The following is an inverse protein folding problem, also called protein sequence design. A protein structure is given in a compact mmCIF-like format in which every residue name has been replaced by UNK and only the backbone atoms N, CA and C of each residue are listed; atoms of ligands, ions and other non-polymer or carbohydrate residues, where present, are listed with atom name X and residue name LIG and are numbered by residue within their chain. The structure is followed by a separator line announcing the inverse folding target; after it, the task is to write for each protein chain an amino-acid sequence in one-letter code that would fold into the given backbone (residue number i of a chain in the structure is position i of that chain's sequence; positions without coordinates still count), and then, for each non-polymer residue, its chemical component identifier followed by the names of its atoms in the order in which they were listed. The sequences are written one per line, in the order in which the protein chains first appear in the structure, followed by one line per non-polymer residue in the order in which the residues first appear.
data_IF_388705243016
#
_entry.id   IF_388705243016
#
_cell.length_a   1.000
_cell.length_b   1.000
_cell.length_c   1.000
_cell.angle_alpha   90.00
_cell.angle_beta   90.00
_cell.angle_gamma   90.00
#
_symmetry.space_group_name_H-M   'P 1'
#
loop_
_entity.id
_entity.type
_entity.pdbx_description
1 polymer ?
#
# COMPACT_ATOMS: atom_id res chain seq x y z
N UNK A 1 -1.83 1.91 17.88
CA UNK A 1 -3.06 1.74 17.88
C UNK A 1 -3.71 0.91 19.47
N UNK A 2 -2.76 -0.26 19.75
CA UNK A 2 -3.52 -1.25 20.75
C UNK A 2 -3.37 -0.17 22.26
N UNK A 3 -1.89 0.23 22.44
CA UNK A 3 -1.74 1.07 24.12
C UNK A 3 -2.56 2.43 24.10
N UNK A 4 -3.30 2.63 22.69
CA UNK A 4 -4.39 3.77 23.07
C UNK A 4 -5.96 2.89 22.68
N UNK A 5 -5.91 1.67 23.20
CA UNK A 5 -7.02 0.87 23.45
C UNK A 5 -7.93 1.27 22.23
N UNK A 6 -7.37 1.68 20.88
CA UNK A 6 -7.58 0.85 19.27
C UNK A 6 -6.99 -0.34 18.94
N UNK A 7 -8.20 -1.64 19.09
CA UNK A 7 -8.16 -3.05 18.39
C UNK A 7 -7.97 -2.98 16.69
N UNK A 8 -6.38 -2.87 16.40
CA UNK A 8 -6.75 -2.96 14.99
C UNK A 8 -6.21 -4.53 14.69
N UNK A 9 -7.12 -5.06 13.85
CA UNK A 9 -6.37 -6.44 13.48
C UNK A 9 -5.41 -6.27 12.38
N UNK A 10 -4.82 -7.32 12.57
CA UNK A 10 -3.15 -7.16 11.65
C UNK A 10 -3.94 -7.06 9.78
N UNK A 11 -3.58 -6.46 8.72
CA UNK A 11 -3.27 -6.67 7.72
C UNK A 11 -2.94 -7.87 7.03
N UNK A 12 -3.72 -8.67 6.49
CA UNK A 12 -2.84 -10.12 6.55
C UNK A 12 -3.79 -11.65 7.03
N UNK A 13 -4.39 -11.30 7.68
CA UNK A 13 -5.26 -12.15 8.58
C UNK A 13 -6.68 -12.00 7.90
N UNK A 14 -6.74 -13.72 7.11
CA UNK A 14 -8.10 -13.75 6.48
C UNK A 14 -9.35 -14.27 6.98
N UNK A 15 -9.70 -13.26 8.04
CA UNK A 15 -10.96 -13.03 8.91
C UNK A 15 -11.50 -11.71 9.74
N UNK A 16 -10.78 -10.71 8.87
CA UNK A 16 -11.31 -9.15 9.12
C UNK A 16 -12.92 -9.42 9.21
N UNK A 17 -13.93 -9.78 9.06
CA UNK A 17 -15.18 -9.05 8.76
C UNK A 17 -14.85 -7.79 10.17
N UNK A 18 -15.04 -7.28 8.54
CA UNK A 18 -15.42 -5.48 8.92
C UNK A 18 -16.65 -4.76 9.82
N UNK A 19 -15.90 -5.57 11.35
CA UNK A 19 -17.12 -4.60 12.21
C UNK A 19 -17.43 -3.15 11.85
N UNK A 20 -18.55 -2.59 11.53
CA UNK A 20 -18.62 -1.12 11.37
C UNK A 20 -17.58 -0.73 13.04
N UNK A 21 -17.28 0.40 12.97
CA UNK A 21 -16.53 1.21 14.35
C UNK A 21 -17.59 1.58 14.88
N UNK A 22 -18.08 1.20 15.73
CA UNK A 22 -19.51 1.35 16.24
C UNK A 22 -19.17 2.27 17.38
N UNK A 23 -19.75 3.50 17.73
CA UNK A 23 -19.96 4.74 18.10
C UNK A 23 -18.34 5.73 17.96
N UNK A 24 -18.85 6.80 18.15
CA UNK A 24 -17.64 7.99 17.98
C UNK A 24 -16.83 8.34 19.16
N UNK A 25 -16.81 7.20 20.21
CA UNK A 25 -15.85 6.94 21.06
C UNK A 25 -14.21 6.59 20.80
N UNK A 26 -14.55 5.46 19.29
CA UNK A 26 -13.00 4.77 19.00
C UNK A 26 -12.48 5.80 17.70
N UNK A 27 -13.57 6.82 16.98
CA UNK A 27 -13.19 7.64 16.08
C UNK A 27 -12.34 8.57 16.60
N UNK A 28 -12.78 9.14 17.56
CA UNK A 28 -11.53 10.52 18.79
C UNK A 28 -10.54 9.73 19.19
N UNK A 29 -10.43 8.38 19.69
CA UNK A 29 -9.34 7.68 20.12
C UNK A 29 -8.20 7.29 18.84
N UNK A 30 -8.91 6.68 17.63
CA UNK A 30 -8.06 6.17 16.42
C UNK A 30 -7.75 7.50 16.36
N UNK A 31 -8.06 8.70 16.07
CA UNK A 31 -7.34 10.09 15.34
C UNK A 31 -6.31 10.62 16.51
N UNK A 32 -6.75 9.99 17.68
CA UNK A 32 -5.60 10.61 18.75
C UNK A 32 -4.29 9.80 18.49
N UNK A 33 -4.74 8.49 18.33
CA UNK A 33 -3.58 7.26 18.28
C UNK A 33 -2.96 7.55 16.51
N UNK A 34 -3.32 8.01 15.99
CA UNK A 34 -2.78 8.28 14.41
C UNK A 34 -1.53 9.14 14.82
N UNK A 35 -2.25 10.36 15.11
CA UNK A 35 -1.57 11.99 15.23
C UNK A 35 -0.95 11.68 16.32
N UNK A 36 -0.58 10.76 16.90
CA UNK A 36 0.72 10.43 18.10
C UNK A 36 1.80 9.46 16.88
N UNK A 37 1.67 8.94 15.95
CA UNK A 37 1.93 7.92 15.06
C UNK A 37 2.83 8.88 13.88
N UNK A 38 1.87 9.92 13.65
CA UNK A 38 1.88 10.68 12.06
C UNK A 38 3.60 10.44 11.76
N UNK A 39 4.51 10.77 12.35
CA UNK A 39 5.56 10.91 12.00
C UNK A 39 6.14 9.32 11.84
N UNK A 40 5.58 8.59 12.04
CA UNK A 40 5.91 6.95 11.85
C UNK A 40 4.77 6.40 10.79
N UNK A 41 3.95 6.92 10.71
CA UNK A 41 2.77 6.68 9.58
C UNK A 41 3.20 7.20 8.51
N UNK A 42 4.03 8.75 8.37
CA UNK A 42 4.40 9.15 7.15
C UNK A 42 6.05 8.93 7.01
N UNK A 43 6.51 7.92 7.88
CA UNK A 43 7.71 7.23 7.71
C UNK A 43 7.57 5.77 6.94
N UNK A 44 6.13 4.93 7.21
CA UNK A 44 5.87 3.76 7.12
C UNK A 44 4.62 3.72 5.99
N UNK A 45 4.41 4.98 5.48
CA UNK A 45 2.77 4.47 5.18
C UNK A 45 2.83 5.72 3.69
N UNK A 46 3.44 6.60 3.28
CA UNK A 46 3.39 7.26 2.39
C UNK A 46 3.49 6.76 1.12
N UNK A 47 3.35 7.05 -0.12
CA UNK A 47 3.20 6.59 -1.43
C UNK A 47 4.41 7.42 -1.64
N UNK A 48 5.17 6.57 -2.65
CA UNK A 48 6.52 6.79 -2.80
C UNK A 48 6.48 8.46 -3.52
N UNK A 49 7.22 9.48 -3.69
CA UNK A 49 6.94 10.34 -4.50
C UNK A 49 7.21 9.93 -5.69
N UNK A 50 6.02 9.54 -6.95
CA UNK A 50 6.07 9.25 -8.12
C UNK A 50 6.93 10.48 -9.14
N UNK A 51 7.21 11.65 -8.65
CA UNK A 51 8.12 12.63 -9.57
C UNK A 51 9.29 12.36 -8.95
N UNK A 52 9.75 12.12 -7.80
CA UNK A 52 11.16 12.04 -8.08
C UNK A 52 11.72 10.32 -9.15
N UNK A 53 12.54 11.02 -9.90
CA UNK A 53 12.78 10.02 -11.35
C UNK A 53 13.30 8.82 -10.43
N UNK A 54 13.85 8.60 -9.33
CA UNK A 54 14.63 7.82 -8.92
C UNK A 54 13.59 6.60 -8.33
N UNK A 55 12.39 7.56 -7.82
CA UNK A 55 11.19 6.39 -6.93
C UNK A 55 10.66 5.74 -8.45
N UNK A 56 10.42 6.67 -9.32
CA UNK A 56 9.74 5.98 -10.91
C UNK A 56 10.39 5.37 -11.55
N UNK A 57 11.83 4.98 -11.64
CA UNK A 57 12.69 4.44 -12.41
C UNK A 57 12.58 2.84 -11.54
N UNK A 58 12.37 3.01 -10.01
CA UNK A 58 12.30 1.67 -9.32
C UNK A 58 10.78 1.31 -9.36
N UNK A 59 9.69 2.04 -9.58
CA UNK A 59 8.29 1.62 -9.87
C UNK A 59 8.71 0.88 -11.15
N UNK A 60 9.08 1.33 -12.64
CA UNK A 60 8.70 1.39 -13.75
C UNK A 60 9.80 -0.24 -13.59
N UNK A 61 10.67 -0.53 -12.77
CA UNK A 61 11.59 -2.41 -12.46
C UNK A 61 10.38 -2.91 -12.04
N UNK A 62 9.31 -2.73 -10.81
CA UNK A 62 8.36 -2.98 -10.27
C UNK A 62 7.04 -3.66 -11.38
N UNK A 63 6.57 -2.69 -12.15
CA UNK A 63 6.05 -2.71 -13.01
C UNK A 63 6.58 -3.88 -14.42
N UNK A 64 7.79 -3.57 -14.84
CA UNK A 64 8.09 -5.04 -15.58
C UNK A 64 7.91 -6.29 -15.02
N UNK A 65 9.04 -6.44 -13.74
CA UNK A 65 8.88 -7.46 -13.15
C UNK A 65 6.96 -8.10 -12.67
N UNK A 66 6.24 -7.16 -12.98
CA UNK A 66 4.63 -7.83 -12.68
C UNK A 66 4.17 -7.98 -14.27
N UNK A 67 4.46 -7.68 -15.29
CA UNK A 67 3.94 -7.71 -16.69
C UNK A 67 4.99 -9.19 -17.00
N UNK A 68 5.90 -9.45 -16.33
CA UNK A 68 6.65 -11.12 -16.60
C UNK A 68 6.11 -12.16 -16.10
N UNK A 69 5.51 -11.35 -14.79
CA UNK A 69 4.23 -12.54 -14.39
C UNK A 69 2.99 -12.69 -14.68
N UNK A 70 2.81 -11.88 -15.90
CA UNK A 70 1.33 -12.32 -16.59
C UNK A 70 0.40 -11.04 -15.72
N UNK A 71 0.62 -10.04 -15.10
CA UNK A 71 -0.02 -8.78 -14.89
C UNK A 71 0.65 -7.76 -15.22
N UNK A 72 -0.62 -7.05 -16.28
CA UNK A 72 -0.14 -5.84 -16.69
C UNK A 72 -0.26 -4.73 -16.01
N UNK A 73 0.38 -4.14 -15.70
CA UNK A 73 0.61 -2.75 -15.03
C UNK A 73 1.18 -1.62 -15.47
N UNK A 74 0.54 -0.98 -15.88
CA UNK A 74 1.21 0.74 -16.91
C UNK A 74 2.19 1.41 -15.53
N UNK A 75 3.22 1.94 -16.77
CA UNK A 75 4.25 2.46 -15.53
C UNK A 75 3.84 3.75 -15.17
N UNK A 76 4.53 4.73 -14.32
CA UNK A 76 4.16 5.79 -13.57
C UNK A 76 4.65 6.84 -14.88
N UNK A 77 3.30 7.58 -14.84
CA UNK A 77 3.26 8.77 -16.17
C UNK A 77 4.31 9.86 -16.07
N UNK A 78 4.96 11.01 -17.19
CA UNK A 78 5.73 12.11 -16.43
C UNK A 78 5.16 12.96 -15.15
N UNK A 79 3.87 13.13 -15.11
CA UNK A 79 3.54 13.91 -13.88
C UNK A 79 3.40 13.23 -12.44
N UNK A 80 4.28 11.88 -12.65
CA UNK A 80 4.12 11.01 -11.60
C UNK A 80 2.85 10.76 -11.14
N UNK A 81 2.11 10.29 -11.92
CA UNK A 81 0.30 9.52 -11.71
C UNK A 81 0.62 8.20 -12.10
N UNK A 82 -0.13 7.61 -11.46
CA UNK A 82 -0.10 6.02 -11.79
C UNK A 82 -1.27 5.69 -12.54
N UNK A 83 -1.55 5.57 -13.57
CA UNK A 83 -2.84 5.04 -14.64
C UNK A 83 -3.63 3.33 -13.79
N UNK A 84 -4.55 3.60 -13.54
CA UNK A 84 -5.78 2.53 -13.29
C UNK A 84 -5.58 1.53 -14.53
N UNK A 85 -5.20 0.42 -13.87
CA UNK A 85 -5.37 -0.52 -15.30
C UNK A 85 -6.82 -1.33 -15.83
N UNK A 86 -7.12 -0.75 -17.34
CA UNK A 86 -8.28 -0.56 -17.63
C UNK A 86 -9.19 -1.91 -18.06
N UNK A 87 -8.15 -3.27 -17.26
CA UNK A 87 -8.98 -4.58 -17.74
C UNK A 87 -9.14 -5.51 -16.19
N UNK A 88 -9.55 -6.18 -16.42
CA UNK A 88 -9.38 -7.12 -15.38
C UNK A 88 -8.09 -7.79 -14.88
N UNK A 89 -7.63 -7.92 -13.60
CA UNK A 89 -6.75 -8.20 -13.19
C UNK A 89 -6.81 -9.26 -12.20
N UNK A 90 -6.21 -10.32 -12.91
CA UNK A 90 -6.43 -11.57 -12.00
C UNK A 90 -5.91 -10.99 -10.66
N UNK A 91 -6.71 -11.23 -9.37
CA UNK A 91 -5.84 -11.25 -8.15
C UNK A 91 -5.13 -12.42 -7.49
N UNK A 92 -4.87 -12.82 -8.08
CA UNK A 92 -3.94 -14.37 -7.36
C UNK A 92 -2.92 -14.45 -8.25
N UNK A 93 -2.86 -13.81 -9.57
CA UNK A 93 -1.82 -13.62 -10.38
C UNK A 93 -1.14 -12.35 -10.05
N UNK A 94 -1.62 -11.20 -9.44
CA UNK A 94 -1.45 -10.32 -8.71
C UNK A 94 -0.69 -10.53 -7.96
N UNK A 95 -1.09 -11.26 -6.47
CA UNK A 95 -0.56 -11.81 -5.48
C UNK A 95 0.99 -12.23 -5.41
N UNK A 96 0.69 -13.42 -6.40
CA UNK A 96 2.28 -14.33 -7.05
C UNK A 96 3.12 -13.33 -7.43
N UNK A 97 2.84 -12.58 -8.12
CA UNK A 97 3.65 -11.34 -8.85
C UNK A 97 4.02 -10.47 -7.32
N UNK A 98 3.15 -9.96 -7.10
CA UNK A 98 4.04 -8.94 -5.79
C UNK A 98 4.98 -9.53 -4.67
N UNK A 99 4.35 -10.89 -4.50
CA UNK A 99 5.26 -11.30 -3.80
C UNK A 99 6.71 -12.07 -4.71
N UNK A 100 7.03 -12.23 -5.67
CA UNK A 100 8.00 -12.17 -6.45
C UNK A 100 8.71 -10.79 -6.23
N UNK A 101 8.09 -9.69 -6.95
CA UNK A 101 8.44 -8.42 -7.10
C UNK A 101 8.66 -7.64 -6.05
N UNK A 102 8.40 -7.58 -4.55
CA UNK A 102 8.16 -7.33 -3.79
C UNK A 102 9.59 -6.45 -3.47
N UNK A 103 10.63 -6.98 -3.74
CA UNK A 103 12.04 -6.47 -3.49
C UNK A 103 12.69 -5.17 -4.56
N UNK A 104 11.13 -5.16 -5.54
CA UNK A 104 11.54 -4.32 -6.75
C UNK A 104 10.43 -2.57 -6.09
N UNK A 105 9.79 -2.80 -5.34
CA UNK A 105 8.46 -1.47 -4.76
C UNK A 105 9.54 -0.68 -3.86
N UNK A 106 9.78 0.56 -4.47
CA UNK A 106 9.97 1.23 -4.21
C UNK A 106 9.11 1.81 -2.59
N UNK A 107 10.38 1.86 -1.66
CA UNK A 107 9.95 1.45 0.48
C UNK A 107 9.99 0.12 0.38
N UNK A 108 9.74 -1.09 -0.28
CA UNK A 108 10.30 -2.23 -0.13
C UNK A 108 11.72 -2.51 1.18
N UNK A 109 10.91 -2.65 2.25
CA UNK A 109 12.39 -2.93 3.41
C UNK A 109 12.84 -1.65 4.10
N UNK A 110 12.39 -0.56 4.68
CA UNK A 110 12.36 0.27 5.81
C UNK A 110 11.90 0.38 6.77
#
# INVERSE_FOLDING_TARGET
MRDNGVDVPDPGSGDAEFTPLDEGGDRKKLEAALEKCQSWLQAGGGMPDLKDPKVRDQYAEFAQCMREHGVDIPDPGPDGKLKLPTGDIDRKALDRAQEKCRLKLPGAGQ
#
